data_IF_067380457615
#
_entry.id   IF_067380457615
#
_cell.length_a   1.000
_cell.length_b   1.000
_cell.length_c   1.000
_cell.angle_alpha   90.00
_cell.angle_beta   90.00
_cell.angle_gamma   90.00
#
_symmetry.space_group_name_H-M   'P 1'
#
loop_
_entity.id
_entity.type
_entity.pdbx_description
1 polymer ?
#
# COMPACT_ATOMS: atom_id res chain seq x y z
N UNK A 1 -13.69 -24.18 14.49
CA UNK A 1 -11.96 -23.58 14.76
C UNK A 1 -11.97 -22.44 15.15
N UNK A 2 -11.64 -21.75 16.46
CA UNK A 2 -11.70 -20.27 16.32
C UNK A 2 -9.83 -20.64 16.17
N UNK A 3 -9.47 -19.62 15.01
CA UNK A 3 -8.26 -18.79 14.64
C UNK A 3 -7.76 -18.50 15.74
N UNK A 4 -6.60 -19.38 15.94
CA UNK A 4 -5.25 -18.83 17.01
C UNK A 4 -5.04 -17.31 16.56
N UNK A 5 -5.59 -16.24 17.54
CA UNK A 5 -5.42 -15.07 17.45
C UNK A 5 -3.95 -15.04 17.73
N UNK A 6 -3.15 -14.71 16.84
CA UNK A 6 -1.97 -14.43 17.03
C UNK A 6 -1.91 -13.30 17.39
N UNK A 7 -1.49 -12.99 18.58
CA UNK A 7 -0.84 -12.01 19.50
C UNK A 7 -0.62 -11.27 18.60
N UNK A 8 -0.69 -9.91 18.73
CA UNK A 8 0.52 -9.29 17.53
C UNK A 8 1.38 -8.63 18.55
N UNK A 9 2.52 -8.78 18.12
CA UNK A 9 3.49 -8.09 19.14
C UNK A 9 3.67 -7.06 19.03
N UNK A 10 4.01 -6.47 20.10
CA UNK A 10 3.93 -5.30 20.08
C UNK A 10 5.35 -4.25 19.72
N UNK A 11 5.85 -3.81 18.92
CA UNK A 11 7.35 -3.72 18.49
C UNK A 11 7.43 -2.38 19.35
N UNK A 12 8.10 -1.89 20.14
CA UNK A 12 8.88 -0.66 20.81
C UNK A 12 9.43 -0.06 19.15
N UNK A 13 9.63 1.49 19.28
CA UNK A 13 10.68 2.46 18.57
C UNK A 13 11.87 1.99 18.32
N UNK A 14 12.34 1.48 19.62
CA UNK A 14 13.64 0.90 19.84
C UNK A 14 13.69 -0.73 19.27
N UNK A 15 12.72 -1.43 19.14
CA UNK A 15 13.34 -2.21 18.66
C UNK A 15 13.29 -2.60 17.45
N UNK A 16 11.90 -1.90 16.89
CA UNK A 16 11.96 -1.41 15.40
C UNK A 16 13.61 -0.45 14.63
N UNK A 17 14.13 0.35 14.97
CA UNK A 17 15.33 0.68 14.90
C UNK A 17 16.09 -0.12 15.01
N UNK A 18 16.12 -1.15 15.87
CA UNK A 18 17.68 -1.92 15.91
C UNK A 18 17.35 -3.13 14.83
N UNK A 19 16.10 -3.53 14.30
CA UNK A 19 15.89 -4.48 13.19
C UNK A 19 15.88 -3.52 12.00
N UNK A 20 15.42 -2.75 11.93
CA UNK A 20 15.90 -1.68 10.61
C UNK A 20 17.35 -1.81 9.97
N UNK A 21 18.27 -1.45 11.54
CA UNK A 21 19.82 -1.12 11.47
C UNK A 21 20.26 -2.56 10.92
N UNK A 22 19.79 -3.52 11.75
CA UNK A 22 20.44 -4.84 11.15
C UNK A 22 20.34 -5.42 10.08
N UNK A 23 19.07 -4.97 9.60
CA UNK A 23 18.74 -5.44 8.08
C UNK A 23 19.03 -4.32 6.67
N UNK A 24 19.82 -3.74 7.08
CA UNK A 24 20.80 -2.44 6.78
C UNK A 24 22.01 -2.62 6.41
N UNK A 25 22.28 -2.94 7.59
CA UNK A 25 23.90 -3.63 7.26
C UNK A 25 24.07 -4.33 6.22
N UNK A 26 25.21 -4.03 5.90
CA UNK A 26 26.26 -4.39 4.23
C UNK A 26 26.12 -6.06 4.32
N UNK A 27 25.42 -6.76 3.31
CA UNK A 27 25.62 -8.16 3.17
C UNK A 27 24.26 -8.71 4.10
N UNK A 28 23.35 -8.23 5.13
CA UNK A 28 22.16 -8.25 5.25
C UNK A 28 20.92 -8.45 4.21
N UNK A 29 20.19 -9.27 4.32
CA UNK A 29 19.06 -9.74 3.52
C UNK A 29 18.03 -9.09 4.52
N UNK A 30 16.81 -8.52 3.81
CA UNK A 30 15.84 -8.23 4.47
C UNK A 30 14.98 -9.38 4.79
N UNK A 31 14.75 -10.33 4.21
CA UNK A 31 13.85 -11.12 4.19
C UNK A 31 14.18 -12.23 5.11
N UNK A 32 15.48 -12.87 4.89
CA UNK A 32 16.18 -13.16 6.38
C UNK A 32 16.15 -12.81 7.75
N UNK A 33 16.42 -11.24 7.64
CA UNK A 33 15.99 -10.87 9.16
C UNK A 33 14.32 -10.78 9.24
N UNK A 34 13.10 -10.45 8.51
CA UNK A 34 12.28 -10.54 8.92
C UNK A 34 11.68 -12.31 8.82
N UNK A 35 12.30 -13.31 8.76
CA UNK A 35 12.11 -14.58 9.23
C UNK A 35 12.40 -15.18 10.45
N UNK A 36 13.87 -14.35 10.97
CA UNK A 36 14.58 -14.56 12.27
C UNK A 36 14.06 -14.19 13.29
N UNK A 37 13.26 -12.76 13.25
CA UNK A 37 12.91 -11.47 13.99
C UNK A 37 11.08 -12.38 13.95
N UNK A 38 10.60 -13.28 13.08
CA UNK A 38 9.08 -13.06 12.88
C UNK A 38 8.55 -11.96 12.65
N UNK A 39 8.57 -11.22 11.80
CA UNK A 39 8.16 -9.71 11.53
C UNK A 39 8.40 -9.99 9.88
N UNK A 40 7.13 -9.54 9.07
CA UNK A 40 6.49 -9.59 7.71
C UNK A 40 7.60 -8.38 7.19
N UNK A 41 8.38 -8.91 5.75
CA UNK A 41 9.40 -8.06 5.05
C UNK A 41 8.50 -6.89 5.10
N UNK A 42 7.58 -6.40 4.12
CA UNK A 42 7.00 -5.50 4.47
C UNK A 42 6.72 -4.57 5.44
N UNK A 43 6.55 -4.66 6.59
CA UNK A 43 7.04 -4.29 8.10
C UNK A 43 8.34 -3.65 8.19
N UNK A 44 9.71 -4.36 7.85
CA UNK A 44 10.68 -3.62 7.76
C UNK A 44 10.98 -2.64 6.92
N UNK A 45 10.51 -2.89 5.66
CA UNK A 45 10.15 -1.66 4.23
C UNK A 45 9.73 -0.43 4.79
N UNK A 46 8.21 -0.84 5.15
CA UNK A 46 7.55 0.80 5.98
C UNK A 46 8.72 1.31 6.77
N UNK A 47 8.95 0.37 8.20
CA UNK A 47 10.01 1.06 9.26
C UNK A 47 11.18 1.39 8.61
N UNK A 48 11.94 1.14 7.55
CA UNK A 48 12.90 1.95 7.03
C UNK A 48 12.42 3.61 6.24
N UNK A 49 11.35 3.02 5.27
CA UNK A 49 10.88 4.46 5.23
C UNK A 49 10.42 5.74 5.95
N UNK A 50 9.92 5.26 7.47
CA UNK A 50 9.57 6.16 8.42
C UNK A 50 10.53 6.50 8.73
N UNK A 51 11.90 5.80 9.34
CA UNK A 51 13.12 6.29 9.91
C UNK A 51 14.08 7.42 8.84
N UNK A 52 14.01 6.49 7.53
CA UNK A 52 14.69 7.69 6.70
C UNK A 52 14.21 8.89 6.00
N UNK A 53 12.98 9.66 6.98
CA UNK A 53 12.52 10.35 6.54
C UNK A 53 11.38 11.04 5.73
N UNK A 54 11.14 10.02 5.41
CA UNK A 54 10.18 10.32 4.26
C UNK A 54 9.05 10.17 5.29
N UNK A 55 8.11 11.02 5.22
CA UNK A 55 6.81 11.56 5.78
C UNK A 55 6.21 10.41 5.37
N UNK A 56 6.08 9.35 6.87
CA UNK A 56 4.56 8.72 6.55
C UNK A 56 3.57 9.76 5.36
N UNK A 57 2.62 9.23 4.47
CA UNK A 57 1.50 9.25 4.36
C UNK A 57 0.95 8.50 5.55
N UNK A 58 -0.08 10.07 5.98
CA UNK A 58 -0.37 10.31 7.54
C UNK A 58 -1.56 8.91 7.88
N UNK A 59 -1.83 8.12 7.31
CA UNK A 59 -2.59 7.15 7.20
C UNK A 59 -2.59 6.14 9.15
N UNK A 60 -1.42 6.96 9.93
CA UNK A 60 -1.80 6.74 11.26
C UNK A 60 -1.97 7.70 12.42
N UNK A 61 -2.68 8.69 11.58
CA UNK A 61 -3.38 9.62 12.41
C UNK A 61 -4.26 8.75 12.93
N UNK A 62 -4.44 8.64 14.33
CA UNK A 62 -5.18 7.66 14.80
C UNK A 62 -6.79 7.56 14.47
N UNK A 63 -7.25 6.55 13.06
CA UNK A 63 -8.41 6.39 12.93
C UNK A 63 -9.38 6.68 14.04
N UNK A 64 -9.62 8.34 14.11
CA UNK A 64 -10.94 7.97 14.79
C UNK A 64 -11.87 8.23 13.49
N UNK A 65 -12.87 7.54 13.63
CA UNK A 65 -13.88 7.38 13.25
C UNK A 65 -15.17 9.05 13.16
N UNK A 66 -15.00 9.47 12.51
CA UNK A 66 -16.09 10.89 12.41
C UNK A 66 -17.51 10.16 12.45
N UNK A 67 -18.40 10.28 13.32
CA UNK A 67 -19.86 9.93 12.82
C UNK A 67 -20.27 10.85 12.01
N UNK A 68 -20.72 10.70 10.88
CA UNK A 68 -21.09 12.09 10.00
C UNK A 68 -23.11 11.90 10.18
N UNK A 69 -23.34 12.64 10.79
CA UNK A 69 -24.86 12.46 10.07
C UNK A 69 -25.18 13.19 8.84
N UNK A 70 -25.87 12.28 7.80
CA UNK A 70 -26.11 13.13 6.56
C UNK A 70 -27.28 13.92 7.26
N UNK A 71 -27.56 15.13 7.00
CA UNK A 71 -28.52 16.04 7.38
C UNK A 71 -28.94 16.39 5.85
N UNK A 72 -30.58 15.80 5.62
CA UNK A 72 -30.42 16.30 4.09
C UNK A 72 -30.85 18.07 3.43
N UNK A 73 -29.88 18.62 3.91
CA UNK A 73 -30.18 20.01 3.56
C UNK A 73 -29.82 20.58 1.63
N UNK A 74 -30.35 21.73 1.29
CA UNK A 74 -30.21 21.39 -0.15
C UNK A 74 -28.47 21.54 -0.31
N UNK A 75 -28.07 21.25 -1.07
CA UNK A 75 -26.13 21.06 -1.25
C UNK A 75 -25.91 22.58 -1.78
N UNK A 76 -25.07 23.42 -1.07
CA UNK A 76 -24.73 25.06 -1.65
C UNK A 76 -23.59 24.15 -2.63
N UNK A 77 -23.42 24.77 -3.80
CA UNK A 77 -22.68 24.17 -5.20
C UNK A 77 -21.67 24.86 -4.01
N UNK A 78 -20.65 23.86 -3.72
CA UNK A 78 -19.09 24.61 -4.08
C UNK A 78 -19.15 24.23 -5.72
N UNK A 79 -18.72 25.29 -6.47
CA UNK A 79 -18.03 24.89 -7.77
C UNK A 79 -16.89 24.04 -7.55
N UNK A 80 -17.01 23.09 -8.03
CA UNK A 80 -16.03 22.27 -8.37
C UNK A 80 -14.82 22.34 -9.11
N UNK A 81 -13.64 22.66 -8.71
CA UNK A 81 -12.55 23.17 -9.25
C UNK A 81 -12.59 21.34 -10.40
N UNK A 82 -12.64 22.03 -11.76
CA UNK A 82 -12.71 20.89 -13.19
C UNK A 82 -11.42 20.43 -12.71
N UNK A 83 -11.61 19.28 -12.28
CA UNK A 83 -10.01 18.47 -11.74
C UNK A 83 -10.34 17.31 -12.84
N UNK A 84 -9.88 17.33 -14.04
CA UNK A 84 -9.63 15.79 -14.84
C UNK A 84 -9.62 14.96 -14.12
N UNK A 85 -10.55 14.10 -13.87
CA UNK A 85 -10.49 12.60 -13.50
C UNK A 85 -9.18 12.12 -13.67
N UNK A 86 -7.90 11.71 -12.68
CA UNK A 86 -7.08 11.40 -12.91
C UNK A 86 -7.10 9.74 -13.79
N UNK A 87 -7.42 9.96 -14.99
CA UNK A 87 -7.14 8.74 -15.93
C UNK A 87 -7.14 7.30 -14.70
N UNK A 88 -7.92 6.45 -15.24
CA UNK A 88 -8.09 5.33 -14.14
C UNK A 88 -6.88 4.36 -14.30
N UNK A 89 -6.52 4.15 -13.65
CA UNK A 89 -5.47 3.38 -13.23
C UNK A 89 -5.82 1.10 -13.37
N UNK A 90 -5.26 0.40 -14.85
CA UNK A 90 -5.32 -0.96 -14.41
C UNK A 90 -4.20 -1.75 -14.34
N UNK A 91 -4.61 -2.29 -13.05
CA UNK A 91 -3.58 -2.99 -13.03
C UNK A 91 -3.75 -4.84 -13.25
N UNK A 92 -2.98 -5.14 -14.39
CA UNK A 92 -3.60 -6.93 -14.44
C UNK A 92 -2.28 -7.58 -14.06
N UNK A 93 -2.52 -8.24 -13.30
CA UNK A 93 -1.50 -9.56 -12.76
C UNK A 93 -1.74 -10.91 -13.14
N UNK A 94 -0.37 -11.13 -13.79
CA UNK A 94 -0.23 -12.51 -14.32
C UNK A 94 -0.07 -14.00 -13.73
N UNK A 95 -0.43 -15.34 -13.42
CA UNK A 95 0.45 -16.18 -12.92
C UNK A 95 1.79 -16.29 -12.89
N UNK A 96 2.32 -15.99 -14.38
CA UNK A 96 3.97 -15.92 -13.82
C UNK A 96 4.47 -14.22 -13.21
N UNK A 97 3.85 -13.62 -12.16
CA UNK A 97 4.31 -12.76 -11.55
C UNK A 97 4.67 -11.46 -12.24
N UNK A 98 4.21 -11.19 -13.38
CA UNK A 98 4.61 -10.44 -14.54
C UNK A 98 3.06 -9.26 -14.06
N UNK A 99 3.56 -7.88 -14.09
CA UNK A 99 2.42 -6.85 -14.21
C UNK A 99 2.29 -5.81 -15.24
N UNK A 100 1.46 -5.77 -15.66
CA UNK A 100 1.27 -4.73 -16.53
C UNK A 100 0.19 -3.76 -16.18
N UNK A 101 0.59 -2.02 -16.27
CA UNK A 101 0.18 -1.27 -15.78
C UNK A 101 -0.48 -0.46 -16.55
N UNK A 102 -1.31 -0.08 -16.77
CA UNK A 102 -1.75 1.13 -17.38
C UNK A 102 -2.30 2.42 -17.39
N UNK A 103 -1.83 3.61 -17.47
CA UNK A 103 -1.92 4.65 -16.56
C UNK A 103 -2.55 6.01 -17.60
N UNK A 104 -4.25 5.94 -17.65
CA UNK A 104 -4.14 6.76 -18.77
C UNK A 104 -5.42 6.50 -19.13
N UNK A 105 -6.43 7.47 -19.54
CA UNK A 105 -7.83 6.89 -20.65
C UNK A 105 -7.73 5.23 -21.48
N UNK A 106 -7.80 4.81 -21.60
CA UNK A 106 -7.87 3.35 -21.87
C UNK A 106 -8.93 3.33 -23.20
N UNK A 107 -8.35 2.69 -24.38
CA UNK A 107 -9.36 2.40 -25.41
C UNK A 107 -9.50 1.54 -24.86
N UNK A 108 -10.55 0.71 -25.15
CA UNK A 108 -11.10 -0.71 -24.59
C UNK A 108 -10.83 -1.52 -25.94
N UNK A 109 -10.74 -1.51 -27.27
CA UNK A 109 -10.38 -2.00 -28.14
C UNK A 109 -9.18 -3.12 -28.09
N UNK A 110 -8.04 -1.44 -28.29
CA UNK A 110 -6.75 -1.55 -27.96
C UNK A 110 -6.40 -2.66 -26.80
N UNK A 111 -7.06 -2.19 -25.55
CA UNK A 111 -6.91 -3.73 -23.97
C UNK A 111 -7.46 -4.61 -24.34
N UNK A 112 -8.55 -5.21 -25.62
CA UNK A 112 -8.75 -6.41 -25.87
C UNK A 112 -7.44 -6.73 -26.50
N UNK A 113 -6.88 -6.41 -27.54
CA UNK A 113 -6.00 -6.69 -28.66
C UNK A 113 -4.58 -7.07 -27.88
N UNK A 114 -4.17 -6.27 -26.75
CA UNK A 114 -2.91 -6.45 -25.79
C UNK A 114 -3.17 -7.37 -25.02
N UNK A 115 -4.41 -7.67 -24.68
CA UNK A 115 -4.80 -8.93 -23.39
C UNK A 115 -4.99 -10.00 -24.54
N UNK A 116 -5.21 -10.28 -25.73
CA UNK A 116 -5.38 -11.68 -26.97
C UNK A 116 -3.66 -11.66 -26.44
N UNK A 117 -2.91 -10.90 -27.37
CA UNK A 117 -1.59 -11.40 -27.57
C UNK A 117 -0.87 -11.95 -26.15
N UNK A 118 -1.63 -11.17 -24.83
CA UNK A 118 -0.33 -11.35 -23.56
C UNK A 118 -1.17 -12.82 -22.91
N UNK A 119 -2.20 -13.78 -23.48
CA UNK A 119 -2.58 -14.96 -23.04
C UNK A 119 -2.21 -16.27 -24.41
N UNK A 120 -1.52 -15.68 -24.88
CA UNK A 120 -0.67 -16.84 -26.40
C UNK A 120 0.06 -17.38 -25.62
#
# INVERSE_FOLDING_TARGET
MPGRSRQRRLWSCAEKRALVDLASAAGSSVTEVAQAFGVAPSQLYAWRKQMAGGEPDADQAMATFARIEVNDLPEVERAVADCPDPAGRIIVAFPSGARLRIDGPVDPTALRIVLAELSR
#
